data_IF_143579971905
#
_entry.id   IF_143579971905
#
_cell.length_a   1.000
_cell.length_b   1.000
_cell.length_c   1.000
_cell.angle_alpha   90.00
_cell.angle_beta   90.00
_cell.angle_gamma   90.00
#
_symmetry.space_group_name_H-M   'P 1'
#
loop_
_entity.id
_entity.type
_entity.pdbx_description
1 polymer ?
#
# COMPACT_ATOMS: atom_id res chain seq x y z
N UNK A 1 8.40 10.03 17.53
CA UNK A 1 8.03 10.12 16.47
C UNK A 1 8.47 9.83 15.48
N UNK A 2 7.88 8.90 14.40
CA UNK A 2 9.05 8.34 13.59
C UNK A 2 9.85 9.75 12.88
N UNK A 3 10.88 9.23 12.22
CA UNK A 3 11.66 10.51 11.64
C UNK A 3 10.88 10.58 10.03
N UNK A 4 10.61 11.95 10.15
CA UNK A 4 10.13 12.29 8.27
C UNK A 4 10.66 11.64 7.29
N UNK A 5 9.76 10.78 6.90
CA UNK A 5 9.88 9.55 5.69
C UNK A 5 10.76 10.13 4.61
N UNK A 6 10.46 11.78 4.26
CA UNK A 6 10.91 12.33 3.17
C UNK A 6 11.93 12.63 3.03
N UNK A 7 12.89 12.78 4.27
CA UNK A 7 14.15 13.21 4.29
C UNK A 7 15.20 11.96 4.23
N UNK A 8 14.30 10.76 4.88
CA UNK A 8 15.78 9.72 4.01
C UNK A 8 16.05 9.04 2.86
N UNK A 9 17.31 8.64 2.67
CA UNK A 9 17.74 8.32 1.65
C UNK A 9 17.29 7.12 1.05
N UNK A 10 17.47 6.00 -0.03
CA UNK A 10 16.94 5.00 -0.07
C UNK A 10 17.00 3.43 0.66
N UNK A 11 18.46 3.87 1.11
CA UNK A 11 19.10 3.15 1.91
C UNK A 11 18.50 3.00 3.36
N UNK A 12 18.04 4.31 3.85
CA UNK A 12 17.44 4.67 5.09
C UNK A 12 16.20 3.86 5.31
N UNK A 13 15.41 4.29 4.08
CA UNK A 13 14.30 3.89 3.59
C UNK A 13 13.91 2.20 3.47
N UNK A 14 15.18 1.68 2.56
CA UNK A 14 14.82 0.16 2.90
C UNK A 14 15.19 -0.38 4.02
N UNK A 15 16.06 -0.15 5.01
CA UNK A 15 16.01 -0.86 6.51
C UNK A 15 14.91 -0.37 7.05
N UNK A 16 13.79 0.90 7.01
CA UNK A 16 12.91 1.17 8.05
C UNK A 16 11.87 0.34 7.49
N UNK A 17 12.07 -0.25 6.25
CA UNK A 17 10.57 -1.42 5.44
C UNK A 17 10.81 -2.46 6.32
N UNK A 18 12.14 -3.43 6.07
CA UNK A 18 12.77 -4.28 6.50
C UNK A 18 11.91 -4.16 8.40
N UNK A 19 12.45 -3.42 8.78
CA UNK A 19 11.85 -3.44 10.22
C UNK A 19 10.16 -2.89 10.80
N UNK A 20 9.74 -2.37 10.10
CA UNK A 20 8.65 -2.63 10.04
C UNK A 20 7.71 -3.52 9.39
N UNK A 21 8.33 -3.81 8.34
CA UNK A 21 7.45 -6.06 8.71
C UNK A 21 7.70 -6.70 9.20
N UNK A 22 8.72 -6.44 10.35
CA UNK A 22 9.12 -7.39 11.33
C UNK A 22 8.27 -6.83 12.51
N UNK A 23 8.09 -5.73 12.54
CA UNK A 23 7.35 -5.09 13.71
C UNK A 23 5.61 -5.57 13.71
N UNK A 24 5.16 -5.63 12.36
CA UNK A 24 4.08 -6.34 11.60
C UNK A 24 3.19 -7.51 11.91
N UNK A 25 4.80 -8.56 11.70
CA UNK A 25 4.85 -10.03 11.56
C UNK A 25 4.86 -9.90 13.23
N UNK A 26 5.56 -9.60 14.09
CA UNK A 26 5.59 -9.65 16.01
C UNK A 26 4.13 -9.41 16.48
N UNK A 27 3.73 -7.75 15.77
CA UNK A 27 2.16 -7.59 16.11
C UNK A 27 1.03 -8.34 15.70
N UNK A 28 1.35 -8.93 14.52
CA UNK A 28 0.23 -10.41 14.39
C UNK A 28 0.38 -11.83 15.70
N UNK A 29 1.31 -11.99 15.10
CA UNK A 29 1.58 -12.79 16.52
C UNK A 29 1.25 -12.43 18.50
N UNK A 30 1.37 -11.32 18.26
CA UNK A 30 0.76 -11.00 19.70
C UNK A 30 -0.73 -10.82 19.47
N UNK A 31 -1.18 -10.54 18.55
CA UNK A 31 -3.05 -10.64 18.33
C UNK A 31 -3.63 -11.54 18.92
N UNK A 32 -2.95 -12.72 19.37
CA UNK A 32 -3.63 -14.12 19.11
C UNK A 32 -3.89 -13.86 20.76
N UNK A 33 -2.88 -13.08 21.53
CA UNK A 33 -3.07 -13.00 22.83
C UNK A 33 -3.66 -11.55 23.61
N UNK A 34 -3.69 -10.36 22.43
CA UNK A 34 -4.44 -9.39 22.72
C UNK A 34 -5.17 -8.96 21.79
N UNK A 35 -6.28 -8.91 21.09
CA UNK A 35 -6.78 -8.50 20.03
C UNK A 35 -7.14 -7.04 19.66
N UNK A 36 -6.93 -6.17 20.76
CA UNK A 36 -6.79 -4.89 20.81
C UNK A 36 -6.15 -4.21 19.55
N UNK A 37 -4.74 -4.91 19.33
CA UNK A 37 -3.62 -4.65 18.43
C UNK A 37 -3.82 -5.31 17.16
N UNK A 38 -4.87 -5.02 16.68
CA UNK A 38 -5.89 -5.01 15.68
C UNK A 38 -5.44 -3.68 14.55
N UNK A 39 -6.11 -2.65 15.28
CA UNK A 39 -5.47 -1.15 14.81
C UNK A 39 -3.92 -0.60 14.90
N UNK A 40 -2.99 -0.99 14.97
CA UNK A 40 -1.95 -0.81 15.09
C UNK A 40 -1.07 -1.95 13.64
N UNK A 41 -1.99 -2.88 13.54
CA UNK A 41 -1.48 -3.33 12.34
C UNK A 41 -2.13 -2.76 11.09
N UNK A 42 -3.32 -1.94 11.33
CA UNK A 42 -3.53 -1.24 10.21
C UNK A 42 -2.62 0.36 10.09
N UNK A 43 -1.73 0.71 11.28
CA UNK A 43 -0.73 2.26 11.49
C UNK A 43 0.62 1.47 10.73
N UNK A 44 0.99 0.37 11.31
CA UNK A 44 2.17 -0.14 10.34
C UNK A 44 1.58 -0.29 8.69
N UNK A 45 0.95 -1.07 8.34
CA UNK A 45 0.08 -0.82 6.98
C UNK A 45 0.44 0.30 6.45
N UNK A 46 -0.33 1.61 6.89
CA UNK A 46 0.03 2.58 6.39
C UNK A 46 1.31 3.30 5.99
N UNK A 47 2.20 3.27 7.53
CA UNK A 47 3.89 3.55 7.32
C UNK A 47 4.53 2.68 6.16
N UNK A 48 4.10 1.44 6.00
CA UNK A 48 4.58 0.18 5.10
C UNK A 48 4.50 1.09 4.15
N UNK A 49 3.07 1.19 3.39
CA UNK A 49 2.49 1.92 2.12
C UNK A 49 3.19 2.68 1.83
N UNK A 50 3.46 4.00 2.81
CA UNK A 50 4.33 5.58 2.38
C UNK A 50 5.63 5.17 2.26
N UNK A 51 6.47 4.42 2.67
CA UNK A 51 7.20 3.68 2.56
C UNK A 51 7.76 3.49 1.05
N UNK A 52 6.85 2.44 0.41
CA UNK A 52 6.85 1.85 -1.01
C UNK A 52 6.96 3.24 -1.99
N UNK A 53 6.09 4.07 -1.34
CA UNK A 53 5.39 4.59 -2.25
C UNK A 53 7.05 5.76 -2.57
N UNK A 54 7.94 6.07 -1.11
CA UNK A 54 8.81 6.99 -1.24
C UNK A 54 10.34 6.04 -2.49
N UNK A 55 10.22 4.83 -1.95
CA UNK A 55 11.19 4.35 -2.39
C UNK A 55 11.01 4.35 -4.04
N UNK A 56 9.69 3.49 -4.25
CA UNK A 56 9.18 3.92 -5.83
C UNK A 56 9.62 5.16 -6.46
N UNK A 57 9.56 6.20 -5.73
CA UNK A 57 9.71 7.75 -6.15
C UNK A 57 11.01 8.12 -6.58
N UNK A 58 11.88 7.97 -5.38
CA UNK A 58 13.29 7.83 -5.79
C UNK A 58 14.09 6.81 -6.52
N UNK A 59 13.33 5.48 -6.65
CA UNK A 59 13.55 4.72 -8.20
C UNK A 59 13.56 5.01 -9.21
N UNK A 60 12.42 5.85 -9.65
CA UNK A 60 12.23 6.58 -10.69
C UNK A 60 12.83 8.10 -11.05
N UNK A 61 12.97 8.49 -9.72
CA UNK A 61 14.09 9.82 -10.27
C UNK A 61 15.85 9.18 -10.79
N UNK A 62 16.36 8.29 -9.55
CA UNK A 62 17.42 8.02 -10.33
C UNK A 62 17.32 6.92 -11.80
N UNK A 63 16.63 6.20 -12.26
CA UNK A 63 16.56 6.08 -13.42
C UNK A 63 15.96 6.84 -14.28
N UNK A 64 15.55 7.58 -14.22
CA UNK A 64 14.64 8.82 -15.45
C UNK A 64 13.60 8.07 -15.93
N UNK A 65 13.09 7.18 -15.17
CA UNK A 65 12.19 6.65 -16.21
C UNK A 65 10.91 7.67 -16.09
N UNK A 66 10.29 7.93 -17.85
CA UNK A 66 9.19 8.90 -17.77
C UNK A 66 7.71 8.04 -17.91
N UNK A 67 7.13 7.92 -16.19
CA UNK A 67 5.58 7.75 -15.63
C UNK A 67 4.68 7.86 -16.62
N UNK A 68 4.42 8.90 -17.20
CA UNK A 68 3.51 9.44 -17.89
C UNK A 68 3.65 8.15 -19.40
N UNK A 69 5.00 8.35 -20.11
CA UNK A 69 5.06 7.15 -21.27
C UNK A 69 4.78 5.65 -20.84
N UNK A 70 4.37 5.37 -19.82
CA UNK A 70 4.10 4.15 -19.21
C UNK A 70 2.64 3.42 -19.00
N UNK A 71 1.49 4.95 -19.37
CA UNK A 71 0.42 4.51 -18.73
C UNK A 71 -0.50 4.93 -20.25
N UNK A 72 -0.86 3.69 -20.95
CA UNK A 72 -1.62 3.52 -21.99
C UNK A 72 -3.26 4.12 -21.66
N UNK A 73 -3.73 4.89 -21.86
CA UNK A 73 -5.10 5.63 -21.59
C UNK A 73 -6.35 4.90 -21.73
N UNK A 74 -6.09 3.69 -22.93
CA UNK A 74 -7.34 2.95 -23.39
C UNK A 74 -6.67 1.82 -21.82
N UNK A 75 -5.81 1.27 -21.45
CA UNK A 75 -5.38 0.50 -20.35
C UNK A 75 -5.61 1.07 -19.06
N UNK A 76 -5.33 2.61 -19.12
CA UNK A 76 -5.91 2.95 -17.77
C UNK A 76 -7.76 2.65 -17.51
N UNK A 77 -7.90 3.15 -18.36
CA UNK A 77 -9.58 3.04 -18.75
C UNK A 77 -10.63 1.65 -18.12
N UNK A 78 -9.94 0.92 -19.25
CA UNK A 78 -10.08 -0.04 -18.60
C UNK A 78 -9.73 -1.16 -17.64
N UNK A 79 -9.03 -0.82 -16.99
CA UNK A 79 -8.66 -1.18 -15.57
C UNK A 79 -9.76 -0.41 -14.36
N UNK A 80 -9.40 0.97 -14.52
CA UNK A 80 -10.67 1.72 -13.62
C UNK A 80 -11.98 1.17 -13.42
N UNK A 81 -12.83 0.85 -14.97
CA UNK A 81 -14.10 0.06 -15.31
C UNK A 81 -14.15 -1.33 -14.37
N UNK A 82 -12.96 -1.64 -13.89
CA UNK A 82 -12.86 -2.78 -13.05
C UNK A 82 -12.92 -2.79 -11.89
N UNK A 83 -12.91 -1.58 -11.47
CA UNK A 83 -13.65 -1.08 -9.87
C UNK A 83 -14.47 0.02 -9.31
N UNK A 84 -15.29 0.22 -10.58
CA UNK A 84 -16.25 1.50 -10.86
C UNK A 84 -17.48 0.68 -10.85
N UNK A 85 -17.29 -0.81 -11.76
CA UNK A 85 -18.41 -1.68 -11.76
C UNK A 85 -18.73 -2.42 -10.50
N UNK A 86 -20.15 -2.12 -10.10
CA UNK A 86 -20.83 -2.89 -9.08
C UNK A 86 -20.41 -4.43 -9.32
N UNK A 87 -19.97 -5.16 -8.37
CA UNK A 87 -19.35 -6.42 -8.68
C UNK A 87 -20.61 -6.90 -9.04
N UNK A 88 -20.92 -8.26 -10.05
CA UNK A 88 -22.25 -8.84 -10.74
C UNK A 88 -22.93 -9.65 -9.69
N UNK A 89 -22.24 -9.73 -8.49
CA UNK A 89 -22.84 -10.12 -6.92
C UNK A 89 -23.94 -9.51 -6.34
N UNK A 90 -23.61 -8.28 -6.48
CA UNK A 90 -24.45 -6.72 -5.92
C UNK A 90 -25.66 -7.08 -6.40
N UNK A 91 -26.07 -7.68 -7.78
CA UNK A 91 -27.40 -7.80 -8.88
C UNK A 91 -28.60 -8.85 -8.74
N UNK A 92 -27.96 -10.09 -7.84
CA UNK A 92 -28.72 -11.01 -7.35
C UNK A 92 -29.13 -10.62 -5.91
N UNK A 93 -29.25 -10.00 -5.02
CA UNK A 93 -29.84 -9.44 -3.93
C UNK A 93 -30.81 -8.59 -4.34
N UNK A 94 -30.64 -7.48 -5.33
CA UNK A 94 -31.74 -6.93 -5.45
C UNK A 94 -32.87 -7.43 -6.30
N UNK A 95 -32.80 -8.55 -7.25
CA UNK A 95 -33.85 -9.31 -8.02
C UNK A 95 -34.71 -9.97 -7.14
N UNK A 96 -34.60 -10.21 -5.69
CA UNK A 96 -34.97 -11.32 -4.99
C UNK A 96 -35.76 -10.82 -3.48
N UNK A 97 -36.28 -9.03 -4.00
CA UNK A 97 -37.27 -8.74 -2.68
C UNK A 97 -38.37 -7.80 -3.85
#
# INVERSE_FOLDING_TARGET
MLPELSSMNAAELLREFILLNKVRENIEHLIIYNSNLGPCIDKVDRDIKRIKGQLFYKYHQLNKVDLHSLVDYSALQNRMLKYIEPSSEDNLKATNT
#
